data_IF_635390974938
#
_entry.id   IF_635390974938
#
_cell.length_a   1.000
_cell.length_b   1.000
_cell.length_c   1.000
_cell.angle_alpha   90.00
_cell.angle_beta   90.00
_cell.angle_gamma   90.00
#
_symmetry.space_group_name_H-M   'P 1'
#
loop_
_entity.id
_entity.type
_entity.pdbx_description
1 polymer ?
#
# COMPACT_ATOMS: atom_id res chain seq x y z
N UNK A 1 20.00 28.33 -14.19
CA UNK A 1 20.00 28.38 -13.19
C UNK A 1 19.50 27.11 -12.54
N UNK A 2 20.34 26.18 -12.12
CA UNK A 2 20.44 24.90 -11.78
C UNK A 2 19.14 24.40 -10.15
N UNK A 3 18.05 24.45 -10.57
CA UNK A 3 16.77 24.36 -9.79
C UNK A 3 17.55 22.50 -9.01
N UNK A 4 17.10 23.50 -7.83
CA UNK A 4 17.54 22.06 -6.80
C UNK A 4 15.98 21.81 -5.83
N UNK A 5 15.94 20.64 -5.94
CA UNK A 5 14.42 20.17 -4.86
C UNK A 5 15.32 19.38 -3.87
N UNK A 6 14.46 19.74 -2.65
CA UNK A 6 14.85 18.78 -1.37
C UNK A 6 13.15 17.92 -0.99
N UNK A 7 13.43 16.61 -1.53
CA UNK A 7 12.00 15.98 -0.23
C UNK A 7 12.79 15.39 1.29
N UNK A 8 11.39 16.01 1.92
CA UNK A 8 12.36 15.75 3.21
C UNK A 8 11.04 14.32 3.96
N UNK A 9 11.31 13.09 4.08
CA UNK A 9 10.04 12.40 4.52
C UNK A 9 10.17 12.31 6.44
N UNK A 10 9.38 13.04 6.99
CA UNK A 10 8.94 12.89 8.19
C UNK A 10 8.13 12.09 8.87
N UNK A 11 8.72 10.82 8.92
CA UNK A 11 8.10 9.47 9.50
C UNK A 11 7.72 9.22 10.86
N UNK A 12 6.15 8.95 10.68
CA UNK A 12 5.60 8.50 11.42
C UNK A 12 4.86 10.22 11.74
N UNK A 13 5.33 11.14 10.96
CA UNK A 13 4.33 12.67 11.44
C UNK A 13 3.24 12.61 10.35
N UNK A 14 1.83 12.40 11.39
CA UNK A 14 0.53 12.06 10.94
C UNK A 14 -0.28 13.48 11.19
N UNK A 15 -1.82 13.33 10.58
CA UNK A 15 -2.91 14.58 11.40
C UNK A 15 -3.24 12.98 12.19
N UNK A 16 -3.68 13.26 13.38
CA UNK A 16 -4.15 12.45 14.20
C UNK A 16 -5.85 13.09 14.57
N UNK A 17 -5.80 12.74 15.83
CA UNK A 17 -7.07 11.98 15.89
C UNK A 17 -7.86 13.45 17.43
N UNK A 18 -6.50 14.31 17.61
CA UNK A 18 -6.44 15.60 18.79
C UNK A 18 -7.06 14.86 19.96
N UNK A 19 -6.62 13.61 20.36
CA UNK A 19 -6.45 12.96 21.94
C UNK A 19 -5.72 13.28 22.48
N UNK A 20 -5.39 13.02 23.69
CA UNK A 20 -4.26 12.78 24.90
C UNK A 20 -3.13 12.43 23.94
N UNK A 21 -3.20 11.57 23.12
CA UNK A 21 -1.87 9.94 22.50
C UNK A 21 -2.03 10.74 21.25
N UNK A 22 -2.32 11.60 20.92
CA UNK A 22 -2.01 12.60 19.58
C UNK A 22 -0.65 14.09 19.85
N UNK A 23 0.23 13.45 20.43
CA UNK A 23 1.40 14.35 20.32
C UNK A 23 1.80 15.22 19.34
N UNK A 24 1.40 15.06 18.26
CA UNK A 24 2.10 16.10 17.33
C UNK A 24 1.06 17.08 17.46
N UNK A 25 -0.20 17.06 17.66
CA UNK A 25 -1.01 18.13 17.56
C UNK A 25 -1.15 18.65 18.95
N UNK A 26 -0.67 18.22 20.41
CA UNK A 26 -0.32 18.91 21.35
C UNK A 26 0.58 19.30 21.35
N UNK A 27 1.97 19.15 20.57
CA UNK A 27 2.83 20.12 20.59
C UNK A 27 3.15 21.13 20.06
N UNK A 28 4.32 22.19 20.52
CA UNK A 28 4.59 23.06 19.49
C UNK A 28 5.36 23.08 18.49
N UNK A 29 4.47 23.34 17.25
CA UNK A 29 5.46 23.09 15.84
C UNK A 29 4.79 24.44 14.82
N UNK A 30 5.65 25.54 15.62
CA UNK A 30 4.88 26.70 15.41
C UNK A 30 5.97 27.19 13.43
N UNK A 31 6.84 26.10 13.39
CA UNK A 31 7.35 26.19 11.81
C UNK A 31 6.85 25.37 10.68
N UNK A 32 5.90 24.22 11.83
CA UNK A 32 5.26 23.09 10.70
C UNK A 32 3.60 23.87 10.50
N UNK A 33 3.29 25.03 11.25
CA UNK A 33 1.84 25.10 11.40
C UNK A 33 2.00 26.69 10.37
N UNK A 34 3.11 27.07 10.24
CA UNK A 34 3.33 28.26 9.61
C UNK A 34 3.71 27.76 8.09
N UNK A 35 4.27 26.57 7.88
CA UNK A 35 4.11 25.78 6.36
C UNK A 35 2.71 25.51 6.10
N UNK A 36 1.94 24.87 6.69
CA UNK A 36 0.34 24.18 6.50
C UNK A 36 -0.16 25.36 6.29
N UNK A 37 -0.53 26.43 6.89
CA UNK A 37 -1.14 27.85 6.72
C UNK A 37 -0.66 28.38 5.22
N UNK A 38 0.50 28.35 4.78
CA UNK A 38 0.73 29.77 3.91
C UNK A 38 1.52 29.03 2.74
N UNK A 39 1.25 27.41 2.44
CA UNK A 39 1.67 26.61 1.37
C UNK A 39 1.16 25.82 0.92
N UNK A 40 0.87 25.08 -0.36
CA UNK A 40 -0.08 24.32 -0.98
C UNK A 40 0.17 22.94 -0.10
N UNK A 41 -0.77 21.78 0.56
CA UNK A 41 -0.77 20.85 1.05
C UNK A 41 -1.95 20.19 0.30
N UNK A 42 -1.48 18.68 1.11
CA UNK A 42 -2.76 17.54 0.90
C UNK A 42 -2.19 16.39 1.87
N UNK A 43 -3.15 15.90 1.55
CA UNK A 43 -3.52 14.57 2.66
C UNK A 43 -3.68 13.21 1.65
N UNK A 44 -2.72 12.54 2.35
CA UNK A 44 -2.52 10.74 1.86
C UNK A 44 -3.11 10.29 3.00
N UNK A 45 -3.70 9.47 2.31
CA UNK A 45 -4.46 8.37 3.19
C UNK A 45 -3.00 7.26 3.78
N UNK A 46 -2.93 6.94 4.62
CA UNK A 46 -1.60 5.92 5.10
C UNK A 46 -1.83 4.67 5.13
N UNK A 47 -3.19 3.39 4.84
CA UNK A 47 -3.26 2.79 5.51
C UNK A 47 -4.20 2.00 4.32
N UNK A 48 -4.36 0.82 4.68
CA UNK A 48 -5.17 -0.40 3.41
C UNK A 48 -4.85 -0.24 1.77
N UNK A 49 -5.79 -0.67 1.31
CA UNK A 49 -5.26 -0.28 -0.31
C UNK A 49 -4.88 0.67 -0.95
N UNK A 50 -5.50 2.25 -0.22
CA UNK A 50 -4.49 3.14 -0.33
C UNK A 50 -2.68 3.24 -0.31
N UNK A 51 -2.23 1.78 0.60
CA UNK A 51 -0.83 1.51 0.36
C UNK A 51 -0.46 0.62 -0.35
N UNK A 52 -1.38 0.00 -0.70
CA UNK A 52 -1.00 -1.36 -1.84
C UNK A 52 -1.41 -2.56 -0.27
N UNK A 53 -1.45 -2.36 0.58
CA UNK A 53 -2.54 -3.46 1.87
C UNK A 53 -3.95 -4.08 1.65
N UNK A 54 -4.02 -4.85 2.18
CA UNK A 54 -5.20 -5.23 2.60
C UNK A 54 -6.27 -4.23 3.01
N UNK A 55 -7.47 -4.11 3.49
CA UNK A 55 -8.47 -3.42 3.38
C UNK A 55 -8.33 -3.42 5.08
N UNK A 56 -8.40 -2.10 6.17
CA UNK A 56 -8.22 -2.46 7.16
C UNK A 56 -7.14 -2.89 7.58
N UNK A 57 -6.09 -2.71 7.29
CA UNK A 57 -4.59 -3.08 7.62
C UNK A 57 -4.04 -1.93 7.79
N UNK A 58 -3.32 -1.33 8.89
CA UNK A 58 -2.74 -0.48 9.30
C UNK A 58 -1.33 -0.34 8.25
N UNK A 59 -0.84 1.01 7.78
CA UNK A 59 0.33 1.12 6.92
C UNK A 59 1.54 1.11 8.06
N UNK A 60 2.31 1.40 7.25
CA UNK A 60 3.79 1.04 7.65
C UNK A 60 4.93 1.74 6.82
N UNK A 61 5.91 1.98 7.70
CA UNK A 61 7.19 2.39 6.42
C UNK A 61 7.71 1.86 5.90
N UNK A 62 7.34 0.81 5.24
CA UNK A 62 7.88 0.14 3.92
C UNK A 62 7.22 0.38 2.99
N UNK A 63 5.61 -0.08 3.08
CA UNK A 63 4.93 0.27 2.04
C UNK A 63 4.50 2.13 1.42
N UNK A 64 4.89 2.58 2.61
CA UNK A 64 4.76 4.03 2.46
C UNK A 64 5.85 4.64 1.92
N UNK A 65 7.33 4.18 2.33
CA UNK A 65 8.09 4.98 1.11
C UNK A 65 8.82 4.17 -0.03
N UNK A 66 8.05 2.50 -0.25
CA UNK A 66 7.83 2.16 -1.65
C UNK A 66 7.13 2.63 -2.63
N UNK A 67 5.43 3.39 -2.01
CA UNK A 67 4.56 4.24 -3.00
C UNK A 67 5.21 5.29 -3.23
N UNK A 68 5.89 6.12 -2.52
CA UNK A 68 6.97 7.32 -2.89
C UNK A 68 7.44 7.11 -3.71
N UNK A 69 8.62 6.31 -3.79
CA UNK A 69 9.53 6.01 -4.65
C UNK A 69 9.12 5.11 -6.06
N UNK A 70 7.72 4.82 -5.71
CA UNK A 70 7.38 4.14 -7.22
C UNK A 70 6.49 5.07 -8.00
N UNK A 71 6.38 6.38 -7.22
CA UNK A 71 4.89 7.45 -7.76
C UNK A 71 3.80 7.02 -7.97
N UNK A 72 3.70 5.92 -7.20
CA UNK A 72 1.95 5.17 -7.30
C UNK A 72 1.73 4.30 -6.22
N UNK A 73 0.50 3.78 -5.81
CA UNK A 73 0.27 2.74 -5.30
C UNK A 73 1.21 1.34 -5.74
N UNK A 74 1.72 0.58 -5.09
CA UNK A 74 2.46 -0.89 -5.61
C UNK A 74 1.63 -1.50 -4.40
N UNK A 75 0.94 -2.89 -4.64
CA UNK A 75 0.31 -3.90 -4.19
C UNK A 75 0.62 -4.64 -4.09
N UNK A 76 0.69 -5.22 -2.56
CA UNK A 76 1.48 -6.22 -2.28
C UNK A 76 0.70 -7.54 -2.07
N UNK A 77 1.25 -8.51 -2.72
CA UNK A 77 0.92 -9.87 -3.80
C UNK A 77 -0.71 -10.70 -2.53
N UNK A 78 -0.46 -10.52 -1.68
CA UNK A 78 -1.82 -10.56 -1.24
C UNK A 78 -3.15 -10.04 -1.90
N UNK A 79 -2.82 -8.27 -2.05
CA UNK A 79 -3.75 -7.84 -2.56
C UNK A 79 -4.24 -8.16 -3.94
N UNK A 80 -3.17 -8.10 -4.72
CA UNK A 80 -3.04 -8.95 -6.24
C UNK A 80 -3.86 -9.92 -5.98
N UNK A 81 -3.68 -11.01 -5.10
CA UNK A 81 -4.22 -12.69 -5.56
C UNK A 81 -5.82 -11.86 -5.40
N UNK A 82 -5.90 -11.28 -3.91
CA UNK A 82 -7.59 -11.01 -3.73
C UNK A 82 -8.15 -10.18 -5.04
N UNK A 83 -7.90 -9.01 -5.42
CA UNK A 83 -7.98 -8.46 -6.83
C UNK A 83 -8.01 -9.56 -7.61
N UNK A 84 -7.45 -10.46 -8.32
CA UNK A 84 -7.54 -11.69 -9.14
C UNK A 84 -8.72 -12.72 -8.94
N UNK A 85 -8.79 -12.45 -7.63
CA UNK A 85 -10.20 -13.92 -7.42
C UNK A 85 -11.32 -12.85 -7.56
N UNK A 86 -11.25 -11.66 -7.18
CA UNK A 86 -12.52 -10.32 -7.35
C UNK A 86 -12.62 -10.46 -8.94
N UNK A 87 -12.25 -9.99 -9.81
CA UNK A 87 -12.22 -10.17 -10.67
C UNK A 87 -12.39 -11.39 -11.80
N UNK A 88 -12.25 -12.28 -10.71
CA UNK A 88 -12.22 -13.28 -11.46
C UNK A 88 -10.86 -13.88 -12.78
N UNK A 89 -10.18 -12.99 -12.63
CA UNK A 89 -8.38 -13.18 -13.68
C UNK A 89 -7.74 -14.14 -13.41
N UNK A 90 -7.79 -14.31 -12.24
CA UNK A 90 -6.78 -16.05 -11.58
C UNK A 90 -7.36 -17.09 -12.55
N UNK A 91 -9.20 -17.27 -12.74
CA UNK A 91 -8.92 -18.34 -13.88
C UNK A 91 -7.81 -18.48 -14.94
N UNK A 92 -8.24 -17.29 -15.62
CA UNK A 92 -7.22 -16.82 -16.81
C UNK A 92 -5.32 -16.92 -16.88
N UNK A 93 -5.00 -16.96 -15.53
CA UNK A 93 -4.16 -17.40 -15.47
C UNK A 93 -3.13 -18.61 -16.28
N UNK A 94 -2.26 -18.29 -16.99
CA UNK A 94 -1.61 -19.21 -18.33
C UNK A 94 -1.16 -20.84 -17.01
N UNK A 95 -0.37 -20.00 -16.20
CA UNK A 95 0.44 -20.96 -15.74
C UNK A 95 -0.55 -21.98 -14.81
N UNK A 96 -1.72 -21.23 -14.37
CA UNK A 96 -2.80 -22.49 -13.42
C UNK A 96 -2.85 -23.25 -14.72
N UNK A 97 -3.89 -22.91 -15.60
CA UNK A 97 -4.65 -23.04 -16.75
C UNK A 97 -3.77 -24.55 -17.51
N UNK A 98 -2.56 -24.19 -17.58
CA UNK A 98 -2.13 -25.53 -17.88
C UNK A 98 -1.36 -26.06 -17.44
N UNK A 99 -1.51 -26.05 -15.53
CA UNK A 99 -1.26 -26.94 -14.68
C UNK A 99 -2.36 -28.09 -14.74
N UNK A 100 -3.61 -27.04 -14.78
CA UNK A 100 -5.05 -28.00 -14.88
C UNK A 100 -4.74 -28.69 -16.17
N UNK A 101 -4.46 -28.06 -17.36
CA UNK A 101 -5.06 -28.94 -18.82
C UNK A 101 -3.97 -30.28 -18.49
N UNK A 102 -2.54 -30.05 -18.13
CA UNK A 102 -1.79 -30.94 -18.30
C UNK A 102 -2.16 -32.45 -17.00
N UNK A 103 -2.52 -31.70 -16.14
CA UNK A 103 -3.16 -33.04 -15.44
C UNK A 103 -4.64 -33.75 -16.13
N UNK A 104 -5.37 -32.93 -15.97
CA UNK A 104 -6.73 -33.85 -17.26
C UNK A 104 -6.14 -34.37 -18.40
N UNK A 105 -4.96 -33.87 -19.24
CA UNK A 105 -4.68 -34.58 -20.20
C UNK A 105 -4.28 -36.21 -20.34
N UNK A 106 -3.65 -36.25 -19.20
CA UNK A 106 -2.27 -37.48 -18.45
C UNK A 106 -3.18 -38.43 -17.53
N UNK A 107 -4.60 -37.48 -17.36
CA UNK A 107 -5.09 -38.13 -15.98
C UNK A 107 -4.46 -37.93 -14.34
N UNK A 108 -3.81 -37.21 -14.22
CA UNK A 108 -3.64 -37.01 -13.12
C UNK A 108 -3.80 -36.05 -12.08
N UNK A 109 -3.60 -35.94 -11.11
CA UNK A 109 -4.29 -35.32 -10.13
C UNK A 109 -3.80 -33.75 -9.55
N UNK A 110 -4.50 -32.54 -9.83
CA UNK A 110 -3.52 -31.23 -8.97
C UNK A 110 -3.93 -31.64 -7.61
N UNK A 111 -2.59 -30.93 -6.65
CA UNK A 111 -2.43 -31.21 -5.50
C UNK A 111 -2.45 -29.85 -4.66
N UNK A 112 -2.94 -29.15 -4.02
CA UNK A 112 -3.04 -28.08 -3.22
C UNK A 112 -3.02 -28.04 -1.90
N UNK A 113 -1.31 -27.28 -1.43
CA UNK A 113 -0.90 -27.42 -0.21
C UNK A 113 -0.45 -25.91 -0.10
N UNK A 114 -1.40 -25.90 1.17
CA UNK A 114 -1.60 -24.44 1.80
C UNK A 114 -2.08 -24.19 3.64
N UNK A 115 -1.84 -23.19 4.21
CA UNK A 115 -2.58 -22.81 5.08
C UNK A 115 -3.95 -22.50 4.98
N UNK A 116 -4.81 -23.11 5.81
CA UNK A 116 -6.39 -22.89 6.06
C UNK A 116 -7.22 -21.85 7.46
#
# INVERSE_FOLDING_TARGET
MNKKALLMILDGWGIGDGSKADIISLGETPYMDFLMENYPNAQLMTQGENVGLPEGQMGNSEVGHLNIGAGRIVYQDLVKINNAVKDNSISENPVLSEAFKYAKDNDKAVHFIGLV
#
